data_IF_121120188756
#
_entry.id   IF_121120188756
#
_cell.length_a   1.000
_cell.length_b   1.000
_cell.length_c   1.000
_cell.angle_alpha   90.00
_cell.angle_beta   90.00
_cell.angle_gamma   90.00
#
_symmetry.space_group_name_H-M   'P 1'
#
loop_
_entity.id
_entity.type
_entity.pdbx_description
1 polymer ?
#
# COMPACT_ATOMS: atom_id res chain seq x y z
N UNK A 1 -12.78 8.14 -52.88
CA UNK A 1 -12.06 7.49 -52.30
C UNK A 1 -11.98 7.43 -50.74
N UNK A 2 -12.08 6.53 -49.75
CA UNK A 2 -12.70 6.51 -48.51
C UNK A 2 -11.35 6.06 -47.53
N UNK A 3 -11.15 7.17 -46.26
CA UNK A 3 -10.09 7.51 -45.88
C UNK A 3 -9.72 6.42 -45.18
N UNK A 4 -8.32 5.38 -45.60
CA UNK A 4 -8.07 4.69 -44.37
C UNK A 4 -7.02 5.32 -43.68
N UNK A 5 -7.85 5.45 -42.51
CA UNK A 5 -6.78 5.95 -41.01
C UNK A 5 -6.87 4.50 -41.43
N UNK A 6 -5.13 4.45 -40.96
CA UNK A 6 -4.69 3.19 -40.43
C UNK A 6 -4.98 2.91 -39.29
N UNK A 7 -5.61 1.67 -38.83
CA UNK A 7 -6.04 1.53 -37.44
C UNK A 7 -4.55 1.38 -36.93
N UNK A 8 -4.36 2.27 -35.59
CA UNK A 8 -3.11 2.36 -34.77
C UNK A 8 -2.78 0.96 -34.15
N UNK A 9 -3.78 0.15 -33.97
CA UNK A 9 -3.68 -1.07 -33.53
C UNK A 9 -4.02 -2.71 -34.32
N UNK A 10 -3.76 -3.81 -34.05
CA UNK A 10 -4.61 -5.09 -34.86
C UNK A 10 -5.60 -4.57 -34.61
N UNK A 11 -6.30 -5.54 -35.33
CA UNK A 11 -8.50 -5.92 -34.58
C UNK A 11 -7.77 -7.30 -33.90
N UNK A 12 -8.39 -7.13 -32.73
CA UNK A 12 -8.35 -8.23 -31.76
C UNK A 12 -9.18 -9.63 -32.81
N UNK A 13 -9.15 -10.48 -32.05
CA UNK A 13 -9.99 -12.18 -33.20
C UNK A 13 -11.06 -12.18 -32.44
N UNK A 14 -11.76 -12.74 -32.88
CA UNK A 14 -13.15 -13.08 -32.30
C UNK A 14 -13.16 -14.18 -31.29
N UNK A 15 -12.07 -14.81 -30.51
CA UNK A 15 -12.12 -15.71 -29.37
C UNK A 15 -10.83 -15.66 -29.16
N UNK A 16 -10.63 -15.79 -27.73
CA UNK A 16 -9.55 -14.91 -26.86
C UNK A 16 -8.30 -16.33 -27.39
N UNK A 17 -8.52 -17.54 -27.53
CA UNK A 17 -7.46 -19.07 -27.93
C UNK A 17 -7.23 -18.36 -28.76
N UNK A 18 -7.30 -17.33 -30.09
CA UNK A 18 -6.19 -17.32 -31.34
C UNK A 18 -5.65 -16.16 -30.96
N UNK A 19 -5.74 -15.59 -29.92
CA UNK A 19 -5.08 -14.34 -29.57
C UNK A 19 -3.47 -14.29 -29.59
N UNK A 20 -2.45 -13.97 -30.70
CA UNK A 20 -1.45 -14.08 -30.97
C UNK A 20 -0.64 -12.46 -30.58
N UNK A 21 -0.03 -12.53 -29.62
CA UNK A 21 0.48 -10.73 -29.73
C UNK A 21 1.50 -10.48 -30.38
N UNK A 22 1.33 -9.53 -30.78
CA UNK A 22 2.50 -9.24 -32.30
C UNK A 22 3.74 -8.82 -31.76
N UNK A 23 4.43 -9.08 -32.20
CA UNK A 23 6.13 -8.92 -31.85
C UNK A 23 6.37 -7.42 -31.33
N UNK A 24 5.90 -6.30 -31.67
CA UNK A 24 5.91 -4.92 -31.14
C UNK A 24 5.77 -5.05 -29.55
N UNK A 25 4.94 -5.87 -29.46
CA UNK A 25 4.51 -5.80 -28.34
C UNK A 25 4.53 -6.99 -27.12
N UNK A 26 5.86 -7.52 -27.78
CA UNK A 26 6.43 -8.95 -26.79
C UNK A 26 7.84 -8.50 -26.21
N UNK A 27 8.28 -7.46 -26.99
CA UNK A 27 9.95 -6.59 -26.40
C UNK A 27 9.35 -5.66 -25.56
N UNK A 28 10.44 -5.23 -24.88
CA UNK A 28 10.72 -3.98 -24.15
C UNK A 28 11.11 -2.59 -25.24
N UNK A 29 11.75 -1.33 -24.76
CA UNK A 29 11.92 -0.56 -25.84
C UNK A 29 13.39 -1.01 -26.15
N UNK A 30 14.18 -1.65 -25.17
CA UNK A 30 15.35 -1.59 -25.10
C UNK A 30 15.56 -2.91 -26.37
N UNK A 31 14.65 -3.50 -26.74
CA UNK A 31 14.91 -4.54 -27.71
C UNK A 31 14.46 -6.18 -26.73
N UNK A 32 14.21 -6.43 -25.14
CA UNK A 32 14.49 -7.39 -24.61
C UNK A 32 13.16 -7.94 -24.79
N UNK A 33 13.21 -9.44 -24.39
CA UNK A 33 12.13 -10.19 -24.17
C UNK A 33 11.23 -10.29 -23.17
N UNK A 34 9.97 -9.61 -23.62
CA UNK A 34 9.36 -9.04 -22.38
C UNK A 34 8.15 -9.76 -22.25
N UNK A 35 7.24 -10.35 -23.32
CA UNK A 35 6.66 -11.46 -23.38
C UNK A 35 7.37 -12.97 -22.87
N UNK A 36 7.60 -12.98 -21.33
CA UNK A 36 7.83 -14.36 -21.05
C UNK A 36 7.80 -15.77 -21.19
N UNK A 37 5.88 -15.40 -20.87
CA UNK A 37 4.88 -16.42 -21.18
C UNK A 37 3.82 -16.40 -21.52
N UNK A 38 3.03 -16.82 -22.27
CA UNK A 38 1.63 -17.28 -22.80
C UNK A 38 1.01 -18.87 -22.57
N UNK A 39 0.01 -18.55 -21.17
CA UNK A 39 -1.01 -19.96 -21.24
C UNK A 39 -2.49 -19.68 -23.01
N UNK A 40 -1.88 -20.82 -23.78
CA UNK A 40 -2.52 -21.60 -24.43
C UNK A 40 -4.37 -21.36 -23.80
N UNK A 41 -4.27 -22.38 -23.03
CA UNK A 41 -5.81 -23.20 -21.87
C UNK A 41 -6.56 -21.91 -21.14
N UNK A 42 -5.31 -21.13 -20.49
CA UNK A 42 -5.67 -20.27 -19.30
C UNK A 42 -6.01 -18.74 -19.78
N UNK A 43 -5.02 -18.83 -21.10
CA UNK A 43 -4.98 -17.43 -21.84
C UNK A 43 -4.54 -16.17 -20.91
N UNK A 44 -3.50 -17.12 -20.11
CA UNK A 44 -2.66 -15.54 -19.00
C UNK A 44 -1.62 -15.55 -20.08
N UNK A 45 -1.32 -13.68 -19.85
CA UNK A 45 -0.35 -13.36 -20.22
C UNK A 45 0.90 -13.18 -19.32
N UNK A 46 2.32 -13.60 -19.10
CA UNK A 46 3.10 -13.38 -18.40
C UNK A 46 4.48 -11.98 -18.69
N UNK A 47 4.23 -10.93 -18.70
CA UNK A 47 5.35 -10.11 -19.12
C UNK A 47 6.45 -9.65 -17.70
N UNK A 48 7.77 -10.32 -18.11
CA UNK A 48 9.19 -10.17 -17.51
C UNK A 48 9.89 -9.95 -18.55
N UNK A 49 11.17 -9.25 -18.10
CA UNK A 49 12.21 -9.63 -18.93
C UNK A 49 13.31 -10.57 -18.03
N UNK A 50 14.24 -11.47 -18.78
CA UNK A 50 15.32 -11.82 -17.88
C UNK A 50 15.86 -11.07 -16.77
N UNK A 51 16.73 -9.93 -16.93
CA UNK A 51 16.72 -8.98 -15.60
C UNK A 51 15.65 -9.02 -14.32
N UNK A 52 14.63 -8.57 -14.51
CA UNK A 52 13.13 -8.84 -13.96
C UNK A 52 13.36 -9.80 -12.91
N UNK A 53 13.59 -11.23 -13.64
CA UNK A 53 13.24 -12.32 -12.71
C UNK A 53 14.88 -12.54 -11.93
N UNK A 54 16.28 -11.92 -12.70
CA UNK A 54 17.54 -12.04 -12.00
C UNK A 54 17.05 -10.97 -11.05
N UNK A 55 16.47 -10.12 -10.91
CA UNK A 55 16.44 -8.93 -9.68
C UNK A 55 15.12 -9.75 -8.45
N UNK A 56 14.11 -10.51 -9.22
CA UNK A 56 12.92 -11.19 -7.93
C UNK A 56 14.28 -12.23 -7.11
N UNK A 57 15.09 -13.35 -7.74
CA UNK A 57 16.01 -13.73 -7.17
C UNK A 57 16.85 -12.98 -6.18
N UNK A 58 17.39 -12.30 -6.43
CA UNK A 58 18.48 -11.21 -5.75
C UNK A 58 17.62 -10.50 -4.44
N UNK A 59 16.19 -10.48 -4.76
CA UNK A 59 15.59 -9.34 -3.84
C UNK A 59 14.83 -10.68 -2.58
N UNK A 60 15.12 -10.44 -1.49
CA UNK A 60 14.35 -11.21 0.19
C UNK A 60 13.49 -10.46 0.36
N UNK A 61 12.59 -9.64 -0.07
CA UNK A 61 11.21 -9.47 0.09
C UNK A 61 10.48 -8.91 -0.71
N UNK A 62 9.09 -9.70 -1.78
CA UNK A 62 8.92 -9.28 -2.77
C UNK A 62 7.26 -8.65 -2.71
N UNK A 63 6.60 -7.62 -2.87
CA UNK A 63 5.40 -7.50 -3.30
C UNK A 63 4.50 -7.73 -4.06
N UNK A 64 3.31 -8.25 -3.57
CA UNK A 64 2.24 -9.09 -4.74
C UNK A 64 0.88 -8.69 -4.43
N UNK A 65 0.32 -7.79 -5.65
CA UNK A 65 -1.10 -7.02 -5.77
C UNK A 65 -1.56 -7.35 -6.70
N UNK A 66 -3.22 -6.95 -7.08
CA UNK A 66 -4.12 -6.93 -7.93
C UNK A 66 -4.51 -5.76 -8.12
N UNK A 67 -4.51 -5.21 -9.72
CA UNK A 67 -5.68 -4.09 -10.01
C UNK A 67 -6.71 -4.58 -10.67
N UNK A 68 -7.80 -4.03 -10.82
CA UNK A 68 -9.18 -4.37 -11.77
C UNK A 68 -9.22 -3.50 -12.66
N UNK A 69 -8.80 -1.70 -12.38
CA UNK A 69 -9.68 -0.86 -13.03
C UNK A 69 -9.16 -0.47 -14.95
N UNK A 70 -7.67 -1.06 -15.04
CA UNK A 70 -7.23 -0.60 -16.15
C UNK A 70 -7.19 -1.94 -17.13
N UNK A 71 -7.65 -3.25 -16.20
CA UNK A 71 -7.98 -4.06 -17.58
C UNK A 71 -8.69 -4.17 -18.30
N UNK A 72 -8.45 -4.59 -19.41
CA UNK A 72 -9.23 -4.97 -20.68
C UNK A 72 -10.11 -5.67 -20.42
N UNK A 73 -11.62 -5.55 -21.34
CA UNK A 73 -12.67 -6.76 -21.03
C UNK A 73 -12.39 -8.07 -20.84
N UNK A 74 -11.39 -8.63 -21.70
CA UNK A 74 -11.05 -9.93 -21.56
C UNK A 74 -10.41 -10.69 -20.44
N UNK A 75 -9.94 -9.29 -19.36
CA UNK A 75 -9.09 -9.91 -18.05
C UNK A 75 -10.25 -9.79 -16.81
N UNK A 76 -9.09 -10.94 -16.27
CA UNK A 76 -9.94 -9.97 -14.81
C UNK A 76 -9.29 -9.06 -14.27
N UNK A 77 -7.76 -9.46 -13.78
CA UNK A 77 -7.05 -8.64 -12.98
C UNK A 77 -6.30 -8.39 -13.94
N UNK A 78 -4.81 -7.56 -13.72
CA UNK A 78 -3.78 -7.40 -13.68
C UNK A 78 -2.68 -7.72 -12.77
N UNK A 79 -2.34 -8.69 -12.50
CA UNK A 79 -1.56 -8.81 -11.02
C UNK A 79 -0.44 -8.48 -11.32
N UNK A 80 0.54 -8.20 -10.45
CA UNK A 80 1.84 -7.49 -10.31
C UNK A 80 2.94 -8.52 -9.21
N UNK A 81 3.79 -8.77 -9.66
CA UNK A 81 4.86 -8.54 -8.33
C UNK A 81 5.99 -7.92 -8.70
N UNK A 82 6.55 -7.41 -7.28
CA UNK A 82 7.38 -6.47 -7.38
C UNK A 82 8.32 -6.68 -6.32
N UNK A 83 9.82 -6.03 -6.72
CA UNK A 83 11.28 -6.77 -5.83
C UNK A 83 11.17 -5.23 -5.14
N UNK A 84 11.53 -5.41 -3.33
CA UNK A 84 12.01 -4.05 -2.40
C UNK A 84 13.15 -4.16 -2.42
N UNK A 85 14.26 -3.27 -3.62
CA UNK A 85 15.63 -2.37 -3.76
C UNK A 85 15.54 -1.50 -3.17
N UNK A 86 16.68 -1.33 -1.84
CA UNK A 86 17.09 -0.13 -1.21
C UNK A 86 15.86 0.61 -1.17
N UNK A 87 14.88 -0.36 -0.35
CA UNK A 87 13.83 0.49 0.54
C UNK A 87 12.37 0.93 -0.94
N UNK A 88 12.78 0.95 -1.99
CA UNK A 88 11.90 0.96 -3.32
C UNK A 88 10.97 0.03 -3.68
N UNK A 89 10.31 -0.04 -3.82
CA UNK A 89 9.74 -1.05 -4.40
C UNK A 89 9.26 -1.01 -6.04
N UNK A 90 10.18 -2.02 -6.98
CA UNK A 90 9.71 -1.81 -8.12
C UNK A 90 9.29 -3.45 -9.07
N UNK A 91 8.14 -2.69 -9.74
CA UNK A 91 7.49 -3.73 -10.55
C UNK A 91 8.34 -4.93 -11.07
N UNK A 92 8.40 -6.13 -10.86
CA UNK A 92 9.49 -6.80 -12.35
C UNK A 92 8.79 -7.76 -12.87
N UNK A 93 7.05 -8.44 -12.76
CA UNK A 93 5.87 -9.32 -13.13
C UNK A 93 5.14 -8.54 -13.58
N UNK A 94 4.38 -8.66 -14.49
CA UNK A 94 3.02 -8.77 -14.52
C UNK A 94 1.98 -9.07 -15.30
N UNK A 95 1.15 -9.38 -14.62
CA UNK A 95 0.22 -10.84 -15.61
C UNK A 95 -1.39 -10.71 -15.65
N UNK A 96 -1.60 -10.52 -16.89
CA UNK A 96 -2.79 -10.49 -17.30
C UNK A 96 -3.77 -11.80 -17.20
N UNK A 97 -4.46 -11.61 -15.84
CA UNK A 97 -4.96 -12.73 -15.78
C UNK A 97 -6.86 -12.57 -16.17
N UNK A 98 -7.15 -14.19 -16.24
CA UNK A 98 -8.28 -14.46 -16.00
C UNK A 98 -9.46 -14.96 -15.18
N UNK A 99 -8.47 -14.78 -14.38
CA UNK A 99 -8.80 -15.77 -13.02
C UNK A 99 -7.94 -14.93 -12.28
N UNK A 100 -8.73 -15.68 -10.96
CA UNK A 100 -7.63 -15.51 -9.28
C UNK A 100 -8.22 -16.61 -8.58
N UNK A 101 -8.01 -17.43 -8.96
CA UNK A 101 -8.55 -18.73 -8.03
C UNK A 101 -6.72 -19.31 -8.08
N UNK A 102 -6.49 -20.36 -7.38
CA UNK A 102 -5.19 -20.95 -6.88
C UNK A 102 -4.94 -21.40 -8.12
N UNK A 103 -5.27 -22.09 -9.59
CA UNK A 103 -4.73 -22.83 -10.80
C UNK A 103 -4.41 -21.71 -11.10
N UNK A 104 -4.63 -20.15 -11.17
CA UNK A 104 -4.38 -18.98 -12.08
C UNK A 104 -3.13 -18.47 -11.76
N UNK A 105 -2.69 -18.76 -10.38
CA UNK A 105 -1.73 -18.28 -9.40
C UNK A 105 -0.62 -19.50 -9.38
N UNK A 106 -0.87 -21.00 -9.33
CA UNK A 106 0.19 -22.05 -9.50
C UNK A 106 0.51 -21.79 -11.23
N UNK A 107 -0.18 -21.25 -12.10
CA UNK A 107 0.48 -21.57 -13.93
C UNK A 107 1.50 -20.28 -13.55
N UNK A 108 0.89 -18.65 -12.96
CA UNK A 108 2.01 -17.77 -12.89
C UNK A 108 3.30 -18.38 -12.08
N UNK A 109 3.19 -18.51 -11.12
CA UNK A 109 4.70 -19.45 -10.28
C UNK A 109 5.29 -20.22 -10.88
N UNK A 110 4.86 -20.99 -12.00
CA UNK A 110 5.44 -22.31 -12.42
C UNK A 110 6.35 -21.71 -13.75
N UNK A 111 5.67 -20.87 -14.52
CA UNK A 111 6.03 -19.99 -15.63
C UNK A 111 7.08 -19.22 -14.53
N UNK A 112 7.16 -18.35 -13.52
CA UNK A 112 8.60 -17.93 -13.32
C UNK A 112 9.50 -18.79 -12.56
N UNK A 113 8.89 -20.01 -12.41
CA UNK A 113 10.25 -20.93 -11.39
C UNK A 113 10.73 -21.68 -12.98
N UNK A 114 9.67 -21.85 -14.05
CA UNK A 114 10.72 -21.91 -15.51
C UNK A 114 11.09 -21.54 -16.02
N UNK A 115 11.26 -20.00 -15.89
CA UNK A 115 11.98 -18.88 -16.69
C UNK A 115 12.88 -18.57 -15.73
N UNK A 116 12.91 -19.16 -14.30
CA UNK A 116 14.23 -18.73 -12.87
C UNK A 116 15.28 -20.09 -13.60
N UNK A 117 15.01 -21.30 -13.46
CA UNK A 117 15.51 -22.73 -13.93
C UNK A 117 16.16 -21.84 -15.53
N UNK A 118 15.69 -21.52 -16.62
CA UNK A 118 16.58 -21.77 -17.38
C UNK A 118 17.23 -20.28 -17.22
N UNK A 119 17.60 -19.71 -16.72
CA UNK A 119 18.39 -18.30 -16.15
C UNK A 119 19.52 -19.13 -15.22
N UNK A 120 19.07 -20.35 -14.65
CA UNK A 120 20.91 -20.76 -13.83
C UNK A 120 20.26 -19.92 -12.61
N UNK A 121 18.94 -18.97 -12.04
CA UNK A 121 18.77 -18.83 -10.73
C UNK A 121 17.75 -19.00 -10.17
N UNK A 122 17.63 -19.22 -8.55
CA UNK A 122 16.68 -19.75 -7.63
C UNK A 122 15.75 -18.32 -6.92
N UNK A 123 14.74 -18.67 -7.12
CA UNK A 123 13.33 -17.86 -6.67
C UNK A 123 13.32 -18.18 -5.12
N UNK A 124 14.05 -17.19 -4.14
CA UNK A 124 13.66 -18.06 -2.59
C UNK A 124 13.64 -16.88 -1.57
N UNK A 125 12.42 -15.82 -1.96
CA UNK A 125 12.16 -14.59 -1.33
C UNK A 125 12.13 -15.11 0.16
N UNK A 126 12.67 -14.65 1.15
CA UNK A 126 12.48 -15.05 2.61
C UNK A 126 10.82 -13.95 2.69
N UNK A 127 10.27 -13.39 2.19
CA UNK A 127 9.29 -12.15 3.02
C UNK A 127 8.39 -12.37 1.71
N UNK A 128 7.25 -12.56 1.26
CA UNK A 128 6.37 -12.38 0.32
C UNK A 128 5.06 -11.37 0.87
N UNK A 129 4.80 -10.07 0.87
CA UNK A 129 4.01 -9.33 1.39
C UNK A 129 2.71 -9.43 0.41
N UNK A 130 1.67 -9.57 0.65
CA UNK A 130 0.35 -9.56 -0.13
C UNK A 130 -1.13 -9.59 0.59
N UNK A 131 -2.44 -9.09 -0.22
CA UNK A 131 -3.51 -9.03 0.28
C UNK A 131 -3.96 -10.76 0.85
N UNK A 132 -4.85 -10.66 1.69
CA UNK A 132 -5.51 -11.75 2.35
C UNK A 132 -6.51 -12.76 1.47
N UNK A 133 -5.86 -12.50 -0.12
CA UNK A 133 -6.91 -13.41 -1.16
C UNK A 133 -7.01 -15.00 -0.95
N UNK A 134 -7.90 -15.55 -0.62
CA UNK A 134 -7.95 -16.66 -0.26
C UNK A 134 -7.12 -17.79 -0.85
N UNK A 135 -7.40 -17.40 -2.55
CA UNK A 135 -6.42 -18.30 -3.73
C UNK A 135 -5.05 -17.62 -3.77
N UNK A 136 -4.41 -16.96 -3.19
CA UNK A 136 -3.13 -16.41 -3.39
C UNK A 136 -2.47 -16.86 -2.34
N UNK A 137 -2.68 -16.90 -1.39
CA UNK A 137 -1.91 -17.16 0.21
C UNK A 137 -1.51 -18.74 0.05
N UNK A 138 -2.44 -19.43 -0.06
CA UNK A 138 -1.81 -21.48 -0.59
C UNK A 138 -1.36 -21.47 -1.81
N UNK A 139 -1.51 -20.32 -2.74
CA UNK A 139 -0.56 -20.66 -3.56
C UNK A 139 0.93 -20.27 -3.66
N UNK A 140 1.20 -19.28 -2.71
CA UNK A 140 2.66 -18.61 -2.69
C UNK A 140 3.40 -20.05 -2.11
N UNK A 141 2.44 -20.59 -0.78
CA UNK A 141 2.92 -21.49 -0.06
C UNK A 141 3.50 -23.01 -0.35
N UNK A 142 2.34 -22.87 -1.51
CA UNK A 142 2.75 -24.63 -2.26
C UNK A 142 4.24 -24.30 -3.22
N UNK A 143 4.49 -23.04 -3.87
CA UNK A 143 5.57 -23.08 -4.62
C UNK A 143 6.48 -22.61 -3.54
N UNK A 144 6.75 -21.27 -2.69
CA UNK A 144 7.41 -20.92 -1.83
C UNK A 144 7.62 -21.03 -0.19
N UNK A 145 7.95 -22.46 -0.14
CA UNK A 145 7.36 -22.96 1.48
C UNK A 145 8.55 -22.68 2.32
N UNK A 146 9.43 -22.02 2.03
CA UNK A 146 10.39 -21.26 3.05
C UNK A 146 10.11 -19.79 3.07
N UNK A 147 9.23 -19.64 2.69
CA UNK A 147 9.05 -17.52 2.57
C UNK A 147 7.83 -17.57 3.56
N UNK A 148 8.09 -16.41 4.39
CA UNK A 148 7.44 -16.39 5.08
C UNK A 148 6.38 -14.92 4.81
N UNK A 149 4.65 -15.79 4.54
CA UNK A 149 3.70 -15.12 3.79
C UNK A 149 3.56 -13.67 4.70
N UNK A 150 3.05 -12.57 4.09
CA UNK A 150 3.07 -11.56 4.92
C UNK A 150 1.74 -10.98 4.44
N UNK A 151 0.63 -10.65 5.40
CA UNK A 151 -0.29 -9.99 5.06
C UNK A 151 -0.17 -8.28 5.19
N UNK A 152 -1.06 -7.58 4.41
CA UNK A 152 -0.62 -6.21 4.13
C UNK A 152 -1.50 -6.08 5.45
N UNK A 153 -0.56 -4.83 6.42
CA UNK A 153 -1.46 -4.40 7.49
C UNK A 153 -3.04 -3.23 7.29
N UNK A 154 -2.63 -3.05 6.12
CA UNK A 154 -3.22 -1.52 5.37
C UNK A 154 -4.84 -2.67 5.15
N UNK A 155 -4.16 -3.29 4.56
CA UNK A 155 -5.90 -4.06 3.91
C UNK A 155 -6.31 -4.97 5.21
N UNK A 156 -5.66 -5.26 5.87
CA UNK A 156 -6.13 -5.70 7.54
C UNK A 156 -6.65 -5.10 8.51
N UNK A 157 -6.58 -3.68 8.60
CA UNK A 157 -7.61 -2.61 9.08
C UNK A 157 -8.38 -2.31 8.14
N UNK A 158 -8.59 -2.56 7.11
CA UNK A 158 -9.47 -2.05 6.06
C UNK A 158 -11.00 -3.16 6.28
N UNK A 159 -10.67 -4.09 6.38
CA UNK A 159 -11.18 -5.59 6.45
C UNK A 159 -11.92 -5.17 8.13
N UNK A 160 -10.81 -5.20 8.94
CA UNK A 160 -11.81 -4.58 10.15
C UNK A 160 -12.96 -3.87 10.15
N UNK A 161 -12.08 -2.50 9.69
CA UNK A 161 -13.23 -0.85 9.23
C UNK A 161 -14.35 -1.45 8.85
N UNK A 162 -14.06 -2.22 7.53
CA UNK A 162 -15.43 -2.80 7.34
C UNK A 162 -16.44 -3.52 7.89
N UNK A 163 -16.07 -4.66 8.30
CA UNK A 163 -16.95 -4.48 9.69
C UNK A 163 -17.50 -4.06 11.02
N UNK A 164 -16.59 -2.95 11.14
CA UNK A 164 -17.15 -2.18 12.12
C UNK A 164 -18.23 -1.09 11.56
N UNK A 165 -18.34 -0.70 10.05
CA UNK A 165 -19.10 -0.75 9.05
C UNK A 165 -20.96 -1.55 9.23
N UNK A 166 -20.48 -2.59 8.96
CA UNK A 166 -21.33 -3.60 8.54
C UNK A 166 -22.90 -3.98 10.14
N UNK A 167 -21.39 -3.60 11.30
CA UNK A 167 -22.03 -3.96 12.62
C UNK A 167 -23.14 -2.30 12.96
N UNK A 168 -22.84 -1.70 12.20
CA UNK A 168 -23.62 0.00 12.28
C UNK A 168 -22.57 1.17 13.37
N UNK A 169 -21.32 0.78 13.40
CA UNK A 169 -20.33 1.39 14.77
C UNK A 169 -19.74 2.20 13.65
N UNK A 170 -20.31 2.50 12.15
CA UNK A 170 -19.87 3.74 12.40
C UNK A 170 -19.64 5.20 12.79
N UNK A 171 -21.14 5.42 13.33
CA UNK A 171 -21.44 6.75 14.25
C UNK A 171 -20.69 6.62 15.51
N UNK A 172 -21.12 5.56 16.28
CA UNK A 172 -19.62 5.39 17.12
C UNK A 172 -18.57 5.88 17.09
N UNK A 173 -18.16 5.02 16.05
CA UNK A 173 -16.34 5.51 16.27
C UNK A 173 -16.01 6.83 15.48
N UNK A 174 -17.07 7.34 14.90
CA UNK A 174 -17.13 8.95 14.69
C UNK A 174 -16.92 9.82 16.07
N UNK A 175 -17.72 9.64 17.19
CA UNK A 175 -18.68 10.43 18.24
C UNK A 175 -18.39 10.19 19.20
N UNK A 176 -17.93 8.44 19.80
CA UNK A 176 -17.74 8.04 21.16
C UNK A 176 -16.35 7.52 21.17
N UNK A 177 -15.97 8.19 21.65
CA UNK A 177 -14.27 8.37 21.80
C UNK A 177 -14.08 7.02 22.97
N UNK A 178 -14.84 6.41 23.16
CA UNK A 178 -14.36 4.76 24.16
C UNK A 178 -14.51 3.60 23.14
N UNK A 179 -15.31 3.91 22.77
CA UNK A 179 -15.19 2.94 21.35
C UNK A 179 -14.21 2.71 20.16
N UNK A 180 -14.20 4.54 19.58
CA UNK A 180 -13.10 4.55 18.74
C UNK A 180 -11.72 3.97 19.67
N UNK A 181 -11.34 4.63 20.87
CA UNK A 181 -10.35 3.89 21.43
C UNK A 181 -10.19 2.46 21.87
N UNK A 182 -11.30 1.89 21.66
CA UNK A 182 -11.53 -0.06 22.23
C UNK A 182 -10.81 0.01 20.88
N UNK A 183 -12.06 0.41 19.48
CA UNK A 183 -11.52 -0.16 17.78
C UNK A 183 -10.20 -0.24 17.50
N UNK A 184 -9.47 0.96 17.87
CA UNK A 184 -8.14 1.81 17.50
C UNK A 184 -6.86 0.26 18.43
N UNK A 185 -7.59 0.28 19.57
CA UNK A 185 -6.32 -0.24 20.63
C UNK A 185 -6.68 -1.90 19.90
N UNK A 186 -7.56 -2.32 19.49
CA UNK A 186 -8.02 -3.23 18.33
C UNK A 186 -6.93 -3.84 17.39
N UNK A 187 -6.79 -2.71 16.83
CA UNK A 187 -5.99 -2.93 15.64
C UNK A 187 -4.73 -2.65 15.95
N UNK A 188 -4.31 -1.98 16.71
CA UNK A 188 -2.73 -2.26 17.60
C UNK A 188 -2.29 -3.55 18.30
N UNK A 189 -3.33 -4.46 18.19
CA UNK A 189 -2.75 -5.39 18.61
C UNK A 189 -1.84 -6.56 17.92
N UNK A 190 -1.57 -6.55 16.55
CA UNK A 190 -1.02 -6.28 15.30
C UNK A 190 0.46 -6.66 15.41
N UNK A 191 0.67 -5.10 16.64
CA UNK A 191 2.10 -5.25 17.06
C UNK A 191 2.42 -5.67 17.92
N UNK A 192 1.50 -6.49 18.90
CA UNK A 192 1.73 -6.99 19.62
C UNK A 192 2.82 -8.66 19.23
N UNK A 193 4.11 -9.03 20.48
CA UNK A 193 4.31 -10.01 20.22
C UNK A 193 3.04 -11.42 20.30
N UNK A 194 3.18 -12.16 19.28
CA UNK A 194 1.90 -13.74 18.90
C UNK A 194 1.88 -14.11 19.94
N UNK A 195 2.35 -14.28 21.26
CA UNK A 195 1.63 -15.24 22.66
C UNK A 195 1.07 -14.19 23.26
N UNK A 196 1.50 -12.83 23.05
CA UNK A 196 0.34 -11.98 23.34
C UNK A 196 -0.66 -11.47 22.64
N UNK A 197 -0.89 -11.49 21.69
CA UNK A 197 -2.18 -11.22 20.70
C UNK A 197 -3.62 -11.49 22.01
N UNK A 198 -3.69 -13.04 22.22
CA UNK A 198 -4.56 -13.46 22.18
C UNK A 198 -5.35 -12.57 23.91
N UNK A 199 -4.56 -12.45 24.60
CA UNK A 199 -4.22 -12.08 25.98
C UNK A 199 -4.66 -10.68 26.12
N UNK A 200 -4.17 -9.85 25.11
CA UNK A 200 -4.55 -8.26 24.48
C UNK A 200 -6.01 -7.96 23.98
N UNK A 201 -5.95 -9.04 22.86
CA UNK A 201 -7.92 -8.78 22.92
C UNK A 201 -9.06 -9.21 24.19
N UNK A 202 -8.61 -10.13 24.69
CA UNK A 202 -9.27 -10.45 25.47
C UNK A 202 -9.51 -9.77 26.68
N UNK A 203 -8.46 -8.82 27.31
CA UNK A 203 -8.37 -7.80 27.89
C UNK A 203 -9.47 -5.89 27.60
N UNK A 204 -9.19 -6.43 25.96
CA UNK A 204 -9.91 -5.29 25.14
C UNK A 204 -11.72 -5.77 25.06
N UNK A 205 -11.74 -6.92 24.99
CA UNK A 205 -12.98 -7.63 24.80
C UNK A 205 -13.85 -7.24 26.32
N UNK A 206 -13.28 -7.37 27.22
CA UNK A 206 -13.66 -7.25 28.41
C UNK A 206 -14.42 -6.30 28.78
N UNK A 207 -16.21 -6.06 29.56
CA UNK A 207 -16.94 -5.11 29.44
C UNK A 207 -17.35 -4.33 28.07
N UNK A 208 -17.54 -5.57 27.10
CA UNK A 208 -17.78 -5.29 25.57
C UNK A 208 -19.19 -5.56 25.86
N UNK A 209 -20.27 -4.72 25.58
CA UNK A 209 -21.68 -5.45 24.97
C UNK A 209 -21.93 -5.02 23.54
N UNK A 210 -23.28 -5.68 23.51
CA UNK A 210 -23.70 -5.71 21.47
C UNK A 210 -23.22 -5.50 20.45
N UNK A 211 -23.19 -4.83 19.75
CA UNK A 211 -22.11 -4.59 18.89
C UNK A 211 -21.08 -4.48 18.58
N UNK A 212 -20.37 -3.97 20.07
CA UNK A 212 -18.77 -3.80 20.13
C UNK A 212 -18.43 -5.68 20.40
N UNK A 213 -19.29 -6.41 21.26
CA UNK A 213 -19.30 -7.63 21.38
C UNK A 213 -18.84 -8.47 20.37
N UNK A 214 -20.04 -8.20 19.07
CA UNK A 214 -19.75 -8.70 17.62
C UNK A 214 -18.38 -8.45 17.35
N UNK A 215 -18.13 -7.00 17.57
CA UNK A 215 -17.18 -7.17 16.21
C UNK A 215 -15.77 -8.10 16.99
N UNK A 216 -15.72 -7.98 18.28
CA UNK A 216 -14.56 -9.03 18.94
C UNK A 216 -14.78 -10.54 18.79
N UNK A 217 -15.97 -11.00 18.47
CA UNK A 217 -16.34 -12.62 18.37
C UNK A 217 -16.13 -12.60 16.86
N UNK A 218 -15.91 -11.59 15.99
CA UNK A 218 -15.91 -11.74 14.54
C UNK A 218 -14.20 -11.91 13.92
N UNK A 219 -13.67 -10.58 15.06
CA UNK A 219 -12.29 -10.94 15.29
C UNK A 219 -11.63 -12.06 15.31
N UNK A 220 -12.13 -12.71 16.46
CA UNK A 220 -11.53 -14.04 16.94
C UNK A 220 -11.41 -14.84 16.01
N UNK A 221 -12.72 -15.26 15.48
CA UNK A 221 -12.97 -16.02 14.32
C UNK A 221 -12.53 -15.94 13.25
N UNK A 222 -12.35 -14.77 12.72
CA UNK A 222 -12.01 -14.04 11.23
C UNK A 222 -10.21 -13.92 11.80
N UNK A 223 -9.59 -13.72 12.20
CA UNK A 223 -8.42 -13.16 12.24
C UNK A 223 -7.49 -14.07 13.16
N UNK A 224 -8.16 -14.54 14.32
CA UNK A 224 -7.57 -14.88 15.43
C UNK A 224 -7.05 -16.81 15.40
N UNK A 225 -6.75 -17.71 14.32
CA UNK A 225 -7.01 -18.82 13.92
C UNK A 225 -5.18 -19.29 14.08
N UNK A 226 -5.32 -20.19 13.97
CA UNK A 226 -3.60 -20.28 14.12
C UNK A 226 -3.12 -20.36 12.20
N UNK A 227 -3.66 -19.89 11.56
CA UNK A 227 -3.30 -20.34 9.91
C UNK A 227 -2.89 -18.58 9.83
N UNK A 228 -4.04 -18.15 10.32
CA UNK A 228 -4.47 -16.64 10.35
C UNK A 228 -3.87 -15.56 10.98
N UNK A 229 -3.62 -15.55 12.31
CA UNK A 229 -2.82 -14.80 13.26
C UNK A 229 -1.26 -14.75 12.74
N UNK A 230 -0.31 -15.46 12.04
CA UNK A 230 0.62 -14.82 11.92
C UNK A 230 0.97 -14.03 10.39
N UNK A 231 0.01 -14.32 9.66
CA UNK A 231 -0.02 -13.11 8.49
C UNK A 231 -0.63 -11.61 8.80
N UNK A 232 -1.08 -11.03 9.41
CA UNK A 232 -1.85 -10.15 9.74
C UNK A 232 -0.86 -9.21 11.22
N UNK A 233 -0.05 -10.23 11.79
CA UNK A 233 0.57 -10.16 12.59
C UNK A 233 2.34 -9.08 12.14
N UNK A 234 2.17 -7.97 12.39
CA UNK A 234 3.03 -7.13 12.14
C UNK A 234 4.31 -6.56 13.10
N UNK A 235 4.28 -7.46 14.11
CA UNK A 235 5.19 -7.66 15.51
C UNK A 235 6.87 -7.83 14.36
N UNK A 236 7.58 -6.68 15.17
CA UNK A 236 8.49 -6.56 14.31
C UNK A 236 9.31 -6.94 12.94
N UNK A 237 8.31 -6.26 12.30
CA UNK A 237 8.74 -6.18 10.69
C UNK A 237 9.13 -4.83 10.18
N UNK A 238 9.53 -4.53 9.19
CA UNK A 238 10.18 -3.61 8.82
C UNK A 238 9.12 -2.84 7.90
N UNK A 239 8.57 -3.80 6.77
CA UNK A 239 7.89 -3.33 5.68
C UNK A 239 6.30 -4.08 6.26
N UNK A 240 5.20 -3.28 6.50
CA UNK A 240 4.09 -3.76 6.90
C UNK A 240 2.62 -3.11 5.95
N UNK A 241 2.98 -2.55 4.90
CA UNK A 241 2.08 -2.16 3.93
C UNK A 241 2.62 -2.32 2.53
N UNK A 242 1.10 -2.56 1.73
CA UNK A 242 1.27 -2.70 0.45
C UNK A 242 1.36 -0.98 -0.42
N UNK A 243 1.42 0.06 0.37
CA UNK A 243 1.13 1.55 0.19
C UNK A 243 1.75 1.55 -1.07
N UNK A 244 3.31 1.09 -1.57
CA UNK A 244 3.84 0.93 -2.63
C UNK A 244 3.53 0.59 -3.84
N UNK A 245 2.31 -0.68 -3.80
CA UNK A 245 2.23 -1.06 -4.72
C UNK A 245 0.90 -0.34 -5.05
N UNK A 246 -0.78 -0.11 -4.29
CA UNK A 246 -1.39 0.94 -4.28
C UNK A 246 -1.15 2.09 -5.35
N UNK A 247 0.11 3.10 -4.72
CA UNK A 247 0.62 4.02 -4.98
C UNK A 247 0.99 3.69 -6.86
N UNK A 248 1.96 3.01 -6.58
CA UNK A 248 1.69 2.49 -8.22
C UNK A 248 0.85 2.09 -9.33
N UNK A 249 -0.24 1.43 -8.70
CA UNK A 249 -1.91 1.06 -9.27
C UNK A 249 -2.06 2.20 -9.62
N UNK A 250 -2.11 3.46 -8.76
CA UNK A 250 -2.71 4.57 -8.84
C UNK A 250 -2.08 5.32 -10.18
N UNK A 251 -0.94 5.37 -9.91
CA UNK A 251 -0.10 5.92 -10.76
C UNK A 251 -0.53 5.68 -12.30
N UNK A 252 -0.37 3.78 -12.53
CA UNK A 252 -0.67 3.27 -13.61
C UNK A 252 -2.69 3.53 -13.96
N UNK A 253 -3.04 3.49 -13.17
CA UNK A 253 -4.37 4.16 -13.73
C UNK A 253 -4.58 5.29 -14.08
N UNK A 254 -3.94 6.60 -13.84
CA UNK A 254 -3.59 7.46 -13.72
C UNK A 254 -3.24 7.98 -14.98
N UNK A 255 -2.06 7.21 -15.76
CA UNK A 255 -1.30 7.23 -16.94
C UNK A 255 -2.42 6.22 -18.15
N UNK A 256 -3.26 5.90 -17.71
CA UNK A 256 -3.91 4.94 -18.44
C UNK A 256 -5.21 5.43 -18.62
N UNK A 257 -5.81 6.56 -17.95
CA UNK A 257 -6.39 7.55 -18.42
C UNK A 257 -8.18 7.19 -18.75
N UNK A 258 -8.35 6.17 -18.42
CA UNK A 258 -9.43 5.57 -18.34
C UNK A 258 -9.75 4.41 -17.87
N UNK A 259 -10.84 3.38 -17.37
CA UNK A 259 -10.69 2.59 -17.00
C UNK A 259 -11.30 1.47 -18.37
N UNK A 260 -10.83 -0.11 -17.99
CA UNK A 260 -10.88 -0.97 -19.19
C UNK A 260 -10.27 -0.28 -20.38
N UNK A 261 -9.08 -0.33 -20.52
CA UNK A 261 -7.81 -0.20 -21.54
C UNK A 261 -8.35 -1.12 -22.67
N UNK A 262 -7.92 -0.68 -23.85
CA UNK A 262 -7.81 -1.85 -25.01
C UNK A 262 -6.82 -2.61 -24.70
N UNK A 263 -6.08 -3.96 -25.06
CA UNK A 263 -5.37 -4.72 -24.74
C UNK A 263 -4.13 -4.18 -24.98
N UNK A 264 -3.78 -3.47 -26.58
CA UNK A 264 -2.80 -3.19 -26.97
C UNK A 264 -2.24 -1.95 -26.19
N UNK A 265 -3.40 -1.23 -25.90
CA UNK A 265 -3.22 0.35 -25.50
C UNK A 265 -2.53 -0.24 -24.12
N UNK A 266 -2.85 -1.11 -23.43
CA UNK A 266 -2.40 -1.64 -22.12
C UNK A 266 -1.21 -2.08 -22.17
N UNK A 267 -0.86 -2.95 -23.13
CA UNK A 267 0.77 -3.51 -23.43
C UNK A 267 1.55 -2.35 -23.61
N UNK A 268 1.46 -1.39 -24.44
CA UNK A 268 1.80 -0.45 -24.82
C UNK A 268 2.30 0.33 -23.40
N UNK A 269 1.41 0.88 -22.50
CA UNK A 269 2.05 0.97 -21.10
C UNK A 269 2.11 0.44 -20.28
N UNK A 270 2.44 -0.94 -20.34
CA UNK A 270 3.24 -1.48 -19.77
C UNK A 270 5.00 -2.13 -20.26
N UNK A 271 5.29 -1.66 -21.23
CA UNK A 271 6.07 -1.41 -21.99
C UNK A 271 6.92 0.07 -21.56
N UNK A 272 6.08 0.80 -21.73
CA UNK A 272 6.64 1.91 -21.17
C UNK A 272 6.77 1.87 -19.29
N UNK A 273 6.41 1.69 -19.06
CA UNK A 273 6.41 1.22 -17.65
C UNK A 273 7.93 0.54 -17.19
N UNK A 274 7.76 -0.59 -17.89
CA UNK A 274 9.15 -1.68 -17.87
C UNK A 274 10.49 -0.26 -18.57
N UNK A 275 10.37 0.32 -19.24
CA UNK A 275 11.72 1.27 -19.70
C UNK A 275 11.97 2.37 -18.47
N UNK A 276 10.94 2.90 -17.62
CA UNK A 276 11.36 3.92 -16.54
C UNK A 276 11.92 2.93 -15.59
N UNK A 277 10.81 2.04 -14.97
CA UNK A 277 11.66 0.93 -14.28
C UNK A 277 13.22 0.30 -14.49
N UNK A 278 13.39 0.26 -15.29
CA UNK A 278 14.67 0.14 -15.34
C UNK A 278 15.69 1.06 -15.63
N UNK A 279 16.05 2.37 -15.96
CA UNK A 279 16.39 3.25 -15.41
C UNK A 279 16.84 3.77 -14.15
N UNK A 280 15.15 3.29 -13.13
CA UNK A 280 15.01 3.57 -11.73
C UNK A 280 16.28 2.42 -11.13
N UNK A 281 16.24 1.43 -11.86
CA UNK A 281 16.98 -0.02 -10.95
C UNK A 281 18.51 0.54 -11.05
N UNK A 282 18.93 1.06 -12.89
CA UNK A 282 20.14 0.99 -12.70
C UNK A 282 20.39 2.49 -11.89
N UNK A 283 19.94 3.64 -11.59
CA UNK A 283 20.13 4.73 -10.95
C UNK A 283 20.21 4.27 -9.65
N UNK A 284 19.31 3.08 -9.02
CA UNK A 284 19.54 3.00 -7.26
C UNK A 284 20.23 1.43 -7.18
N UNK A 285 21.08 1.19 -8.54
CA UNK A 285 22.21 -0.12 -8.14
C UNK A 285 23.68 0.90 -8.85
N UNK A 286 23.69 1.86 -9.41
CA UNK A 286 24.57 2.57 -9.25
C UNK A 286 25.38 3.82 -8.48
N UNK A 287 23.95 3.27 -7.56
CA UNK A 287 24.84 4.54 -6.15
C UNK A 287 24.25 5.93 -6.03
N UNK A 288 23.96 6.09 -7.51
CA UNK A 288 22.89 7.76 -7.77
C UNK A 288 21.96 7.98 -7.81
N UNK A 289 21.18 7.47 -6.72
CA UNK A 289 20.12 8.16 -5.62
C UNK A 289 20.63 8.74 -4.49
N UNK A 290 20.32 9.97 -4.57
CA UNK A 290 20.42 10.51 -3.39
C UNK A 290 20.30 10.00 -1.93
N UNK A 291 21.52 9.75 -1.22
CA UNK A 291 21.76 8.71 -0.28
C UNK A 291 21.61 9.52 0.89
N UNK A 292 21.14 10.81 0.57
CA UNK A 292 20.20 11.40 1.64
C UNK A 292 19.38 11.14 1.73
N UNK A 293 17.93 10.83 0.86
CA UNK A 293 16.73 10.67 0.96
C UNK A 293 16.43 9.29 2.02
N UNK A 294 17.38 8.40 1.53
CA UNK A 294 16.81 6.80 1.78
C UNK A 294 17.33 6.92 3.31
N UNK A 295 18.62 7.53 3.89
CA UNK A 295 18.74 8.00 4.89
C UNK A 295 18.10 8.38 6.25
N UNK A 296 17.28 9.59 5.65
CA UNK A 296 16.21 10.13 6.58
C UNK A 296 15.20 9.36 7.02
N UNK A 297 14.56 8.58 6.03
CA UNK A 297 13.25 7.77 5.99
C UNK A 297 13.40 6.34 6.95
N UNK A 298 14.80 6.24 7.00
CA UNK A 298 15.64 4.63 7.46
C UNK A 298 15.32 5.28 9.02
N UNK A 299 15.99 6.28 9.39
CA UNK A 299 16.16 7.18 10.18
C UNK A 299 15.40 6.58 11.28
N UNK A 300 13.93 7.34 10.53
CA UNK A 300 12.78 7.89 11.42
C UNK A 300 12.34 6.66 11.89
N UNK A 301 12.34 5.28 10.73
CA UNK A 301 11.62 4.19 11.40
C UNK A 301 12.62 3.37 12.18
N UNK A 302 13.86 3.33 12.17
CA UNK A 302 14.53 2.91 13.16
C UNK A 302 14.65 3.48 14.65
N UNK A 303 14.52 4.79 14.45
CA UNK A 303 14.26 5.05 15.98
C UNK A 303 12.83 4.94 16.80
N UNK A 304 11.80 4.79 15.77
CA UNK A 304 10.61 4.42 16.30
C UNK A 304 10.39 3.18 16.30
N UNK A 305 11.06 2.14 16.12
CA UNK A 305 11.65 0.85 16.25
C UNK A 305 12.14 0.56 17.39
N UNK A 306 12.79 1.58 17.30
CA UNK A 306 13.90 1.23 19.05
C UNK A 306 12.77 2.14 19.98
N UNK A 307 11.94 2.54 20.01
CA UNK A 307 11.02 2.87 20.94
C UNK A 307 10.30 1.63 21.27
N UNK A 308 9.47 1.24 20.46
CA UNK A 308 8.65 0.12 20.61
C UNK A 308 9.25 -1.29 21.20
N UNK A 309 10.75 -1.95 20.97
CA UNK A 309 11.96 -2.42 21.38
C UNK A 309 12.15 -2.16 22.68
N UNK A 310 11.87 -0.73 23.42
CA UNK A 310 12.79 -0.43 24.64
C UNK A 310 11.33 -0.91 25.48
N UNK A 311 9.72 -0.75 25.18
CA UNK A 311 8.92 -1.02 25.89
C UNK A 311 8.30 -2.62 26.22
N UNK A 312 9.10 -3.58 25.10
CA UNK A 312 8.56 -4.56 24.63
C UNK A 312 9.68 -5.79 25.88
N UNK A 313 10.70 -5.12 26.61
CA UNK A 313 11.08 -5.96 27.69
C UNK A 313 11.07 -6.39 29.03
N UNK A 314 9.68 -5.58 29.53
CA UNK A 314 9.44 -6.08 31.00
C UNK A 314 8.05 -6.11 31.07
N UNK A 315 6.74 -7.24 31.25
CA UNK A 315 5.53 -7.68 30.97
C UNK A 315 5.22 -7.94 32.10
N UNK A 316 3.95 -7.20 32.73
CA UNK A 316 2.93 -7.55 33.41
C UNK A 316 1.23 -7.11 33.37
N UNK A 317 0.28 -7.84 33.08
CA UNK A 317 -1.13 -7.68 33.02
C UNK A 317 -1.37 -6.34 32.28
N UNK A 318 -1.20 -4.99 33.84
CA UNK A 318 -0.98 -3.20 33.20
C UNK A 318 -0.31 -2.87 32.26
N UNK A 319 0.88 -3.30 32.45
CA UNK A 319 1.93 -2.59 31.05
C UNK A 319 1.46 -3.26 29.82
N UNK A 320 0.56 -4.11 29.48
CA UNK A 320 0.37 -4.85 28.23
C UNK A 320 -0.90 -3.54 27.61
N UNK A 321 -1.33 -3.07 28.38
CA UNK A 321 -2.32 -2.20 28.11
C UNK A 321 -1.99 -0.56 28.29
N UNK A 322 -0.62 -0.56 28.75
CA UNK A 322 0.07 0.93 28.26
C UNK A 322 0.78 0.55 27.33
N UNK A 323 0.93 -0.22 26.92
CA UNK A 323 1.93 -0.81 25.64
C UNK A 323 0.69 -0.61 24.46
N UNK A 324 -0.72 -1.41 24.77
CA UNK A 324 -1.58 -0.91 23.85
C UNK A 324 -2.50 0.60 23.33
N UNK A 325 -2.15 1.27 24.22
CA UNK A 325 -2.17 2.80 24.62
C UNK A 325 -1.35 3.66 23.89
N UNK A 326 0.19 3.18 23.92
CA UNK A 326 1.84 3.78 23.30
C UNK A 326 1.77 3.09 21.63
N UNK A 327 1.29 2.01 21.67
CA UNK A 327 0.95 1.67 20.09
C UNK A 327 -0.04 2.39 19.30
N UNK A 328 -1.19 2.67 20.47
CA UNK A 328 -2.17 3.30 20.07
C UNK A 328 -1.75 4.97 18.76
N UNK A 329 -0.86 5.23 19.99
CA UNK A 329 0.02 6.59 20.13
C UNK A 329 0.57 6.41 17.96
N UNK A 330 0.86 5.25 17.94
CA UNK A 330 1.82 5.05 16.81
C UNK A 330 0.82 4.65 15.68
N UNK A 331 -0.28 4.08 15.81
CA UNK A 331 -1.49 3.68 15.08
C UNK A 331 -2.16 5.46 14.51
N UNK A 332 -2.29 5.51 15.95
CA UNK A 332 -2.85 7.64 15.26
C UNK A 332 -2.13 8.17 14.68
N UNK A 333 -1.07 8.02 14.46
CA UNK A 333 0.28 8.87 13.65
C UNK A 333 0.06 8.11 11.90
N UNK A 334 -0.10 6.61 12.05
CA UNK A 334 -0.18 6.24 10.79
C UNK A 334 -1.44 5.89 9.88
N UNK A 335 -2.40 6.38 10.61
CA UNK A 335 -4.24 6.26 10.83
C UNK A 335 -4.64 7.70 9.60
N UNK A 336 -3.86 9.00 9.44
CA UNK A 336 -4.46 9.90 8.78
C UNK A 336 -4.21 9.80 7.51
N UNK A 337 -3.11 8.50 7.42
CA UNK A 337 -3.11 7.61 5.48
C UNK A 337 -3.96 7.01 5.25
N UNK A 338 -4.57 5.95 6.50
CA UNK A 338 -5.57 4.81 6.16
C UNK A 338 -6.65 5.58 6.22
N UNK A 339 -6.97 6.31 6.66
CA UNK A 339 -8.49 7.36 6.57
C UNK A 339 -8.16 8.21 5.49
N UNK A 340 -7.62 9.13 5.32
CA UNK A 340 -7.08 9.69 3.68
C UNK A 340 -7.60 8.73 2.50
N UNK A 341 -6.96 7.56 2.09
CA UNK A 341 -7.20 6.34 1.32
C UNK A 341 -8.47 5.86 1.54
N UNK A 342 -9.21 5.55 2.68
CA UNK A 342 -10.50 5.24 2.91
C UNK A 342 -11.84 6.57 2.67
N UNK A 343 -11.38 7.35 3.03
CA UNK A 343 -12.38 8.91 2.32
C UNK A 343 -11.92 9.17 0.91
N UNK A 344 -10.78 8.42 0.45
CA UNK A 344 -11.14 8.75 -0.88
C UNK A 344 -11.83 7.73 -1.83
N UNK A 345 -11.95 6.05 -1.24
CA UNK A 345 -12.50 5.64 -2.09
C UNK A 345 -14.36 5.62 -2.08
N UNK A 346 -14.41 6.40 -0.33
CA UNK A 346 -15.50 6.20 0.10
C UNK A 346 -16.23 7.71 -0.56
N UNK A 347 -16.21 8.55 -1.23
CA UNK A 347 -16.40 9.59 -1.90
C UNK A 347 -16.46 10.90 -0.91
N UNK A 348 -15.71 11.06 0.54
CA UNK A 348 -16.03 12.35 0.87
C UNK A 348 -14.89 13.69 0.61
N UNK A 349 -15.39 14.21 0.26
CA UNK A 349 -14.89 15.74 -0.04
C UNK A 349 -14.24 16.42 1.29
N UNK A 350 -12.97 16.76 0.79
CA UNK A 350 -12.78 18.53 1.17
C UNK A 350 -11.29 18.34 2.38
N UNK A 351 -9.87 18.18 2.18
CA UNK A 351 -8.98 18.33 3.05
C UNK A 351 -7.95 19.84 3.16
N UNK A 352 -7.87 19.40 5.21
CA UNK A 352 -7.19 20.85 5.94
C UNK A 352 -5.86 20.18 6.17
N UNK A 353 -4.70 20.97 6.06
CA UNK A 353 -3.88 20.85 6.36
C UNK A 353 -3.27 21.78 7.43
N UNK A 354 -2.48 21.95 8.70
CA UNK A 354 -2.42 22.51 9.75
C UNK A 354 -0.63 22.98 9.54
N UNK A 355 -0.64 24.15 9.52
CA UNK A 355 1.30 24.70 9.41
C UNK A 355 1.58 26.48 10.02
N UNK A 356 2.26 26.23 11.11
CA UNK A 356 2.23 27.46 11.68
C UNK A 356 1.24 28.03 12.11
N UNK A 357 0.01 27.16 12.87
CA UNK A 357 -0.81 27.73 13.43
C UNK A 357 -2.04 28.31 12.33
N UNK A 358 -1.78 28.11 11.07
CA UNK A 358 -2.79 28.40 10.10
C UNK A 358 -2.78 27.48 9.08
N UNK A 359 -4.22 27.29 9.06
CA UNK A 359 -5.06 26.54 7.99
C UNK A 359 -4.68 26.35 6.76
N UNK A 360 -4.84 25.25 5.99
CA UNK A 360 -4.42 25.24 4.11
C UNK A 360 -5.24 24.56 3.77
N UNK A 361 -6.11 24.99 2.73
CA UNK A 361 -6.70 23.97 1.90
C UNK A 361 -5.85 23.25 0.33
N UNK A 362 -6.33 22.56 0.20
CA UNK A 362 -5.32 21.46 -1.32
C UNK A 362 -6.23 22.42 -2.54
N UNK A 363 -5.28 23.07 -2.74
CA UNK A 363 -5.83 23.97 -4.12
C UNK A 363 -5.48 22.93 -5.46
N UNK A 364 -4.00 22.40 -5.48
CA UNK A 364 -4.34 21.13 -7.17
C UNK A 364 -2.89 20.40 -6.59
N UNK A 365 -3.33 18.83 -7.21
CA UNK A 365 -2.20 18.06 -6.55
C UNK A 365 -1.32 17.82 -8.34
N UNK A 366 -0.35 18.19 -7.98
CA UNK A 366 0.65 17.92 -9.59
C UNK A 366 1.45 16.67 -9.61
N UNK A 367 2.24 16.26 -10.28
CA UNK A 367 2.93 14.89 -10.73
C UNK A 367 4.24 14.86 -9.75
N UNK A 368 4.45 15.77 -8.66
CA UNK A 368 5.51 16.08 -8.10
C UNK A 368 5.20 16.50 -5.99
N UNK A 369 4.20 17.28 -6.56
CA UNK A 369 3.85 17.98 -5.21
C UNK A 369 2.44 18.19 -5.16
N UNK A 370 1.51 18.82 -3.69
CA UNK A 370 0.56 19.40 -3.55
C UNK A 370 1.03 20.64 -3.36
N UNK A 371 -0.09 21.63 -3.70
CA UNK A 371 -0.21 22.74 -3.62
C UNK A 371 -1.65 23.00 -3.12
N UNK A 372 -0.77 24.10 -1.97
CA UNK A 372 -2.26 24.23 -0.39
C UNK A 372 -2.09 25.71 -0.26
N UNK A 373 -3.43 25.92 -0.24
CA UNK A 373 -3.86 27.69 -0.06
C UNK A 373 -4.22 27.61 1.25
N UNK A 374 -3.56 28.91 1.94
CA UNK A 374 -4.11 29.51 3.65
C UNK A 374 -6.17 29.28 3.23
N UNK A 375 -6.57 28.75 4.08
CA UNK A 375 -7.55 29.16 4.33
C UNK A 375 -8.28 30.58 4.66
N UNK A 376 -8.80 31.85 3.62
CA UNK A 376 -8.74 32.82 3.96
C UNK A 376 -9.90 32.88 4.98
N UNK A 377 -9.12 33.76 5.85
CA UNK A 377 -9.66 34.11 7.27
C UNK A 377 -10.07 35.69 7.24
N UNK A 378 -9.19 36.31 6.88
CA UNK A 378 -9.07 37.87 6.32
C UNK A 378 -8.72 38.11 4.80
N UNK A 379 -9.62 39.33 4.27
CA UNK A 379 -9.53 39.53 2.89
C UNK A 379 -8.04 40.56 3.03
N UNK A 380 -6.74 39.57 2.25
CA UNK A 380 -5.63 40.03 2.05
C UNK A 380 -4.59 39.31 2.20
N UNK A 381 -4.86 37.82 3.03
CA UNK A 381 -4.07 36.98 3.34
C UNK A 381 -3.59 35.87 2.72
N UNK A 382 -2.52 35.75 1.77
CA UNK A 382 -2.72 34.68 0.97
C UNK A 382 -1.57 33.54 0.66
N UNK A 383 -1.37 33.06 1.81
CA UNK A 383 -0.38 31.93 1.99
C UNK A 383 -0.29 30.59 0.92
N UNK A 384 0.47 29.97 0.31
CA UNK A 384 0.90 29.06 -0.36
C UNK A 384 1.89 28.14 -0.06
N UNK A 385 1.69 26.71 0.32
CA UNK A 385 2.20 25.81 0.34
C UNK A 385 2.64 24.92 -0.48
N UNK A 386 4.08 23.75 -1.07
CA UNK A 386 4.01 23.29 -1.90
C UNK A 386 4.54 22.03 -1.08
N UNK A 387 3.96 20.88 -0.99
CA UNK A 387 4.22 19.74 0.00
C UNK A 387 4.11 18.49 -0.96
N UNK A 388 5.10 17.31 -0.33
CA UNK A 388 5.16 15.84 -1.17
C UNK A 388 3.62 15.23 -1.54
N UNK A 389 3.56 14.80 -2.38
CA UNK A 389 2.24 13.99 -2.08
C UNK A 389 1.58 13.49 -0.94
N UNK A 390 2.59 13.16 0.12
CA UNK A 390 2.16 12.18 1.36
C UNK A 390 2.20 13.24 2.68
N UNK A 391 2.48 14.48 2.40
CA UNK A 391 2.30 15.97 2.72
C UNK A 391 3.26 15.19 4.46
N UNK A 392 4.38 15.38 4.13
CA UNK A 392 5.04 14.71 5.02
C UNK A 392 6.97 15.68 5.18
N UNK A 393 6.95 16.21 4.15
CA UNK A 393 7.97 17.26 3.67
C UNK A 393 7.27 18.41 3.08
N UNK A 394 7.60 19.35 3.10
CA UNK A 394 7.40 20.83 2.22
C UNK A 394 8.90 21.38 1.15
N UNK A 395 8.61 21.37 0.29
CA UNK A 395 9.16 22.06 -0.82
C UNK A 395 9.70 22.96 -1.01
N UNK A 396 8.34 24.27 -0.68
CA UNK A 396 8.31 25.63 -0.81
C UNK A 396 6.90 26.11 -0.09
N UNK A 397 7.49 26.96 0.57
CA UNK A 397 6.56 27.91 1.16
C UNK A 397 6.52 29.69 0.68
N UNK A 398 5.49 30.21 -0.01
CA UNK A 398 4.86 31.54 -0.13
C UNK A 398 4.13 31.96 0.68
N UNK A 399 5.23 32.49 1.74
CA UNK A 399 4.06 33.51 3.25
C UNK A 399 3.72 34.64 2.10
N UNK A 400 2.67 35.02 2.72
CA UNK A 400 2.24 36.28 2.33
C UNK A 400 1.90 37.16 3.37
N UNK A 401 2.32 37.90 3.40
CA UNK A 401 2.39 39.19 4.64
C UNK A 401 3.26 38.00 6.04
N UNK A 402 4.04 38.31 6.02
CA UNK A 402 4.71 38.14 7.78
C UNK A 402 3.74 38.37 8.68
N UNK A 403 2.71 39.74 8.83
CA UNK A 403 1.87 40.61 9.64
C UNK A 403 0.49 39.34 10.31
N UNK A 404 0.26 38.18 9.01
CA UNK A 404 -0.79 38.06 8.93
C UNK A 404 -0.77 36.60 10.43
N UNK A 405 -1.59 37.16 11.07
CA UNK A 405 -1.94 36.56 12.60
C UNK A 405 -2.47 35.01 12.50
N UNK A 406 -1.61 34.37 13.48
CA UNK A 406 -2.11 33.18 13.29
C UNK A 406 -3.90 32.82 13.72
N UNK A 407 -4.42 31.97 13.73
CA UNK A 407 -5.86 31.03 14.25
C UNK A 407 -6.20 30.75 15.64
N UNK A 408 -6.26 32.21 16.50
CA UNK A 408 -5.60 31.99 17.86
C UNK A 408 -6.65 31.17 18.44
N UNK A 409 -8.22 30.50 17.81
CA UNK A 409 -8.61 29.54 18.30
C UNK A 409 -7.79 28.06 18.24
N UNK A 410 -7.13 27.73 16.99
CA UNK A 410 -6.72 26.69 16.89
C UNK A 410 -5.28 26.44 17.51
N UNK A 411 -4.55 27.48 17.87
CA UNK A 411 -3.59 27.78 18.84
C UNK A 411 -3.83 27.65 19.59
N UNK A 412 -5.13 27.93 20.55
CA UNK A 412 -5.57 27.42 21.65
C UNK A 412 -5.88 26.13 22.23
N UNK A 413 -6.39 25.35 21.47
CA UNK A 413 -6.48 24.02 20.79
C UNK A 413 -5.33 23.09 21.01
N UNK A 414 -4.41 23.64 20.01
CA UNK A 414 -2.76 23.10 20.34
C UNK A 414 -2.21 23.24 21.32
N UNK A 415 -2.00 24.52 21.59
CA UNK A 415 -1.20 24.95 23.28
C UNK A 415 -1.96 24.00 24.20
N UNK A 416 -3.54 24.23 24.24
CA UNK A 416 -3.93 23.30 25.32
C UNK A 416 -3.30 21.58 25.12
N UNK A 417 -2.97 20.87 23.91
CA UNK A 417 -2.99 20.07 23.45
C UNK A 417 -1.93 19.45 23.59
N UNK A 418 -0.34 20.31 23.48
CA UNK A 418 1.01 20.53 23.80
C UNK A 418 1.13 20.44 25.27
N UNK A 419 0.11 21.25 26.09
CA UNK A 419 0.94 21.37 27.44
C UNK A 419 -0.08 20.00 28.02
N UNK A 420 -1.23 19.38 27.62
CA UNK A 420 -1.52 18.07 28.14
C UNK A 420 -0.62 16.78 28.19
N UNK A 421 0.21 17.23 26.78
CA UNK A 421 1.65 16.86 26.16
C UNK A 421 3.17 16.25 28.05
N UNK A 422 2.96 17.81 28.33
CA UNK A 422 4.03 18.01 28.74
C UNK A 422 3.68 17.40 30.36
N UNK A 423 2.26 17.84 30.87
CA UNK A 423 1.77 17.23 31.98
C UNK A 423 1.74 15.55 31.60
N UNK A 424 1.53 14.96 30.99
CA UNK A 424 1.62 13.71 31.08
C UNK A 424 3.33 12.89 30.44
N UNK A 425 4.39 14.07 30.79
CA UNK A 425 5.70 13.57 30.21
C UNK A 425 6.05 13.97 31.41
N UNK A 426 5.90 14.77 32.51
CA UNK A 426 6.03 14.84 34.42
C UNK A 426 5.10 13.53 34.68
#
# INVERSE_FOLDING_TARGET
>A
MYNHRAKRYPKLPSHRQDLQIPVPFRTTKAGDNFLSWQSASRHILVFATGYNIRLLAAMRTWGMDGTFKVVPQWYQQLFTIHAFVAGKLVPAVYCLCTGKDIKTYGYIFQALMDKAAALEVDLNPETIICDFETALIPAIRGYFPNTRVQGCYFHFCQAVHRKVGELGLKTRYRTEEPTKRKIRMLLATAFLPVPHVNTGVSLLEAGTTGTLAALFQYFRQEWMTDERLPLWNVYNVNIRTNNHLEGWHNRLNRKAGKSHNGLYELLQLLIAEQGVMDTLIQQVLSGNATVGDLRRVNKVYAQKQRQVARYTGEYTNVLLLLLLGTVKKHVDVAEPNIMRQYNQYMGGRSYNLLHQGKVYQVKHTNIEDKQWIRRQIEKGCRGSIHMNLDVDGIFSSVPHADDCTPDNDILYKTENKIALKRRAAE
#
